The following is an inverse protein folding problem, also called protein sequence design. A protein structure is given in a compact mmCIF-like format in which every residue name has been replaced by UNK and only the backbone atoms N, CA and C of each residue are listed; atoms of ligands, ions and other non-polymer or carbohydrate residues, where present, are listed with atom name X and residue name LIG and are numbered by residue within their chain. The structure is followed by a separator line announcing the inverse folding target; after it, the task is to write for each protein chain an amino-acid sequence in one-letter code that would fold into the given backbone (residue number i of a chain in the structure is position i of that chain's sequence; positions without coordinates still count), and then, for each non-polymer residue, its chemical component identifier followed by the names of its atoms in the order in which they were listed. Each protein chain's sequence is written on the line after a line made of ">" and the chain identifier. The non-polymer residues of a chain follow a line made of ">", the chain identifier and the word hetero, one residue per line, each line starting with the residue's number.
data_IF_722492820046
#
_entry.id   IF_722492820046
#
_cell.length_a   1.000
_cell.length_b   1.000
_cell.length_c   1.000
_cell.angle_alpha   90.00
_cell.angle_beta   90.00
_cell.angle_gamma   90.00
#
_symmetry.space_group_name_H-M   'P 1'
#
loop_
_entity.id
_entity.type
_entity.pdbx_description
1 polymer ?
#
# COMPACT_ATOMS: atom_id res chain seq x y z
N UNK A 1 10.76 -16.82 3.57
CA UNK A 1 9.39 -16.04 3.15
C UNK A 1 9.87 -15.17 2.06
N UNK A 2 9.34 -14.78 1.02
CA UNK A 2 8.97 -13.96 -0.15
C UNK A 2 8.96 -12.42 0.28
N UNK A 3 9.42 -11.90 -0.20
CA UNK A 3 8.80 -10.03 -0.04
C UNK A 3 7.73 -9.63 0.00
N UNK A 4 6.92 -10.46 -0.78
CA UNK A 4 5.40 -10.48 -1.03
C UNK A 4 4.64 -10.74 0.00
N UNK A 5 4.91 -11.90 0.55
CA UNK A 5 4.55 -12.26 1.59
C UNK A 5 4.58 -11.85 3.23
N UNK A 6 6.15 -10.86 3.06
CA UNK A 6 6.22 -10.31 4.03
C UNK A 6 5.42 -9.06 3.92
N UNK A 7 5.48 -8.28 3.41
CA UNK A 7 4.54 -7.39 2.81
C UNK A 7 3.77 -7.39 3.23
N UNK A 8 2.40 -8.14 3.25
CA UNK A 8 1.21 -8.26 3.53
C UNK A 8 1.16 -8.42 4.79
N UNK A 9 1.64 -9.82 5.35
CA UNK A 9 2.24 -9.38 6.94
C UNK A 9 2.05 -7.97 7.50
N UNK A 10 3.06 -7.49 7.65
CA UNK A 10 3.28 -5.91 7.71
C UNK A 10 2.04 -5.36 7.47
N UNK A 11 1.36 -5.41 6.26
CA UNK A 11 0.29 -4.60 5.95
C UNK A 11 -0.91 -4.94 7.30
N UNK A 12 -1.23 -6.35 6.93
CA UNK A 12 -2.18 -6.79 7.74
C UNK A 12 -2.19 -6.21 9.48
N UNK A 13 -1.02 -6.57 9.80
CA UNK A 13 -0.74 -6.50 11.29
C UNK A 13 -1.07 -4.73 12.05
N UNK A 14 -1.03 -3.62 10.72
CA UNK A 14 -0.87 -2.18 11.09
C UNK A 14 -2.35 -2.09 10.67
N UNK A 15 -3.37 -3.22 9.90
CA UNK A 15 -4.50 -2.59 10.68
C UNK A 15 -5.36 -3.46 11.68
N UNK A 16 -4.57 -4.68 11.83
CA UNK A 16 -5.27 -5.37 12.67
C UNK A 16 -4.63 -4.69 14.76
N UNK A 17 -4.04 -3.61 14.49
CA UNK A 17 -3.25 -2.76 15.60
C UNK A 17 -1.84 -3.68 16.29
N UNK A 18 -1.77 -4.60 15.69
CA UNK A 18 -0.61 -5.56 16.27
C UNK A 18 0.68 -5.37 15.63
N UNK A 19 0.77 -4.43 14.49
CA UNK A 19 2.44 -3.90 14.18
C UNK A 19 3.81 -4.15 14.91
N UNK A 20 3.38 -3.61 16.10
CA UNK A 20 4.64 -3.69 16.53
C UNK A 20 5.04 -5.06 17.10
N UNK A 21 4.07 -5.66 17.84
CA UNK A 21 4.43 -7.00 18.04
C UNK A 21 4.74 -8.37 17.13
N UNK A 22 3.99 -8.35 15.99
CA UNK A 22 4.78 -8.73 14.86
C UNK A 22 5.60 -8.35 13.94
N UNK A 23 6.10 -7.09 14.48
CA UNK A 23 7.28 -6.65 13.64
C UNK A 23 8.66 -7.86 14.60
N UNK A 24 8.11 -7.19 15.96
CA UNK A 24 9.17 -7.87 17.33
C UNK A 24 9.30 -9.87 17.10
N UNK A 25 8.34 -10.38 16.47
CA UNK A 25 8.32 -11.72 16.18
C UNK A 25 8.56 -12.33 15.43
N UNK A 26 8.71 -11.53 14.07
CA UNK A 26 9.64 -11.36 12.62
C UNK A 26 11.26 -11.45 13.34
N UNK A 27 11.07 -10.38 14.11
CA UNK A 27 12.91 -10.28 14.42
C UNK A 27 13.34 -11.37 15.10
N UNK A 28 12.52 -12.13 16.03
CA UNK A 28 12.53 -12.59 17.08
C UNK A 28 13.06 -14.66 16.57
N UNK A 29 12.17 -14.69 15.37
CA UNK A 29 12.17 -16.25 14.66
C UNK A 29 13.96 -16.60 14.56
N UNK A 30 14.17 -16.28 13.99
CA UNK A 30 15.96 -16.42 13.68
C UNK A 30 17.03 -15.60 14.29
N UNK A 31 18.12 -15.13 14.86
CA UNK A 31 19.30 -14.73 15.18
C UNK A 31 20.43 -14.49 13.68
N UNK A 32 20.49 -15.90 13.21
CA UNK A 32 21.14 -15.18 12.26
C UNK A 32 20.72 -13.74 10.95
N UNK A 33 19.45 -13.29 10.90
CA UNK A 33 18.90 -13.07 9.99
C UNK A 33 18.35 -11.75 10.57
N UNK A 34 18.49 -11.27 11.44
CA UNK A 34 17.55 -9.92 12.13
C UNK A 34 18.05 -8.83 11.42
N UNK A 35 19.65 -8.34 11.20
CA UNK A 35 20.19 -7.54 10.42
C UNK A 35 19.27 -6.95 8.91
N UNK A 36 19.70 -8.78 8.34
CA UNK A 36 18.79 -8.85 6.76
C UNK A 36 17.27 -8.08 7.00
N UNK A 37 16.59 -8.92 7.74
CA UNK A 37 15.19 -8.74 7.64
C UNK A 37 14.92 -7.20 7.94
N UNK A 38 15.25 -6.71 9.11
CA UNK A 38 15.44 -5.21 10.09
C UNK A 38 15.70 -4.35 8.51
N UNK A 39 16.15 -4.68 7.68
CA UNK A 39 16.71 -3.78 6.18
C UNK A 39 15.45 -4.15 5.50
N UNK A 40 15.30 -5.11 5.20
CA UNK A 40 14.18 -5.84 4.35
C UNK A 40 12.62 -4.92 4.52
N UNK A 41 12.29 -4.87 6.23
CA UNK A 41 11.19 -4.43 6.79
C UNK A 41 11.17 -2.73 6.73
N UNK A 42 12.35 -2.15 7.12
CA UNK A 42 12.66 -0.90 6.76
C UNK A 42 12.71 0.20 5.55
N UNK A 43 13.50 -0.89 4.51
CA UNK A 43 13.04 -0.50 2.98
C UNK A 43 11.78 -1.07 2.25
N UNK A 44 10.75 -1.92 2.10
CA UNK A 44 9.27 -2.25 2.74
C UNK A 44 8.62 -1.01 3.36
N UNK A 45 9.10 -0.26 3.77
CA UNK A 45 8.14 0.65 4.91
C UNK A 45 8.61 2.37 4.32
N UNK A 46 9.72 2.27 3.73
CA UNK A 46 10.25 3.64 3.11
C UNK A 46 11.03 4.18 4.08
N UNK A 47 11.79 3.69 5.06
CA UNK A 47 12.58 4.72 5.68
C UNK A 47 14.03 4.04 5.97
N UNK A 48 14.83 5.17 5.53
CA UNK A 48 16.48 5.22 5.08
C UNK A 48 16.78 5.48 6.96
N UNK A 49 17.59 3.88 7.67
CA UNK A 49 18.60 4.50 8.22
C UNK A 49 18.93 3.09 9.13
N UNK A 50 19.99 3.56 9.92
CA UNK A 50 20.12 2.21 10.56
C UNK A 50 19.21 2.28 12.45
N UNK A 51 18.87 1.59 12.13
CA UNK A 51 17.71 1.56 13.59
C UNK A 51 18.52 0.44 15.04
N UNK A 52 18.11 1.28 15.91
CA UNK A 52 18.45 0.59 17.01
C UNK A 52 17.80 -0.27 17.91
N UNK A 53 18.20 -1.06 18.12
CA UNK A 53 17.14 -2.84 18.41
C UNK A 53 16.09 -2.62 19.74
N UNK A 54 16.07 -1.66 20.14
CA UNK A 54 15.25 -1.77 21.46
C UNK A 54 13.98 -0.50 20.79
N UNK A 55 13.93 0.38 19.71
CA UNK A 55 12.21 0.67 19.42
C UNK A 55 12.14 0.60 18.08
N UNK A 56 12.71 -0.58 17.23
CA UNK A 56 12.54 -0.68 15.59
C UNK A 56 11.30 -0.32 15.44
N UNK A 57 10.34 -1.28 15.89
CA UNK A 57 8.88 -1.63 15.57
C UNK A 57 7.94 -0.14 16.02
N UNK A 58 8.46 0.30 16.82
CA UNK A 58 7.39 1.37 17.48
C UNK A 58 8.15 2.77 16.41
N UNK A 59 10.03 2.82 16.07
CA UNK A 59 10.02 3.52 15.04
C UNK A 59 9.16 3.77 13.57
N UNK A 60 9.21 2.30 13.36
CA UNK A 60 8.46 1.72 12.17
C UNK A 60 7.23 2.17 12.02
N UNK A 61 6.20 2.36 13.38
CA UNK A 61 5.02 2.38 13.10
C UNK A 61 4.52 4.31 13.12
N UNK A 62 5.55 4.63 13.49
CA UNK A 62 5.49 6.56 13.79
C UNK A 62 5.78 6.88 12.53
N UNK A 63 6.55 6.11 11.29
CA UNK A 63 7.34 6.59 10.07
C UNK A 63 5.85 6.23 9.09
N UNK A 64 5.25 5.35 9.08
CA UNK A 64 4.50 4.93 8.25
C UNK A 64 3.04 6.06 8.75
N UNK A 65 2.92 6.12 10.01
CA UNK A 65 1.72 6.93 10.68
C UNK A 65 1.78 8.43 10.23
N UNK A 66 3.24 8.70 9.29
CA UNK A 66 3.21 10.12 9.52
C UNK A 66 3.07 9.98 7.72
N UNK A 67 3.10 8.91 7.07
CA UNK A 67 2.68 8.63 5.27
C UNK A 67 1.43 8.71 5.03
N UNK A 68 0.65 8.02 6.41
CA UNK A 68 -0.49 8.17 6.82
C UNK A 68 -1.41 9.32 7.05
N UNK A 69 -0.81 10.57 7.06
CA UNK A 69 -0.71 11.89 7.30
C UNK A 69 -1.57 12.47 6.39
N UNK A 70 -0.77 12.43 5.27
CA UNK A 70 -1.55 12.57 3.88
C UNK A 70 -2.75 12.36 3.77
N UNK A 71 -3.85 12.55 4.46
CA UNK A 71 -5.13 12.39 3.80
C UNK A 71 -5.57 12.35 2.16
N UNK A 72 -5.25 11.13 1.62
CA UNK A 72 -5.71 11.01 0.27
C UNK A 72 -6.83 10.18 0.16
N UNK A 73 -7.49 11.01 -1.12
CA UNK A 73 -8.88 10.72 -1.21
C UNK A 73 -8.49 9.98 -2.93
N UNK A 74 -8.58 8.75 -3.01
CA UNK A 74 -8.69 7.90 -4.24
C UNK A 74 -10.11 7.66 -4.93
N UNK A 75 -10.28 8.62 -5.88
CA UNK A 75 -11.11 8.13 -6.90
C UNK A 75 -11.22 8.10 -8.10
N UNK A 76 -11.76 7.14 -8.89
CA UNK A 76 -11.83 6.49 -10.18
C UNK A 76 -12.58 7.68 -11.25
N UNK A 77 -11.89 7.82 -12.05
CA UNK A 77 -12.16 9.50 -12.90
C UNK A 77 -12.68 9.23 -14.21
N UNK A 78 -12.62 7.27 -14.70
CA UNK A 78 -12.68 7.17 -16.70
C UNK A 78 -12.64 5.70 -16.44
N UNK A 79 -13.60 5.42 -17.37
CA UNK A 79 -13.72 4.15 -17.31
C UNK A 79 -12.16 3.33 -17.99
N UNK A 80 -11.75 1.98 -17.34
CA UNK A 80 -10.52 1.37 -17.64
C UNK A 80 -11.27 0.37 -18.82
N UNK A 81 -10.21 0.55 -19.99
CA UNK A 81 -10.28 -0.19 -21.12
C UNK A 81 -9.73 -1.79 -20.83
N UNK A 82 -9.21 -2.23 -19.77
CA UNK A 82 -8.63 -2.99 -19.36
C UNK A 82 -7.29 -4.08 -20.14
N UNK A 83 -6.78 -3.22 -20.99
CA UNK A 83 -5.55 -3.45 -21.44
C UNK A 83 -4.65 -4.03 -21.40
N UNK A 84 -4.29 -3.43 -20.01
CA UNK A 84 -3.04 -3.56 -18.64
C UNK A 84 -2.88 -5.01 -18.27
N UNK A 85 -1.91 -5.59 -18.24
CA UNK A 85 -1.98 -6.98 -17.61
C UNK A 85 -0.21 -6.99 -16.51
N UNK A 86 -0.60 -7.20 -15.45
CA UNK A 86 -0.07 -7.65 -14.40
C UNK A 86 0.68 -9.29 -14.93
N UNK A 87 -1.02 -9.91 -14.83
CA UNK A 87 -0.62 -11.71 -14.98
C UNK A 87 -1.92 -12.13 -15.61
N UNK A 88 -1.70 -12.85 -15.93
CA UNK A 88 -3.28 -13.79 -16.62
C UNK A 88 -4.51 -13.39 -16.46
N UNK A 89 -4.71 -12.96 -15.12
CA UNK A 89 -6.19 -12.80 -14.87
C UNK A 89 -6.57 -11.42 -14.38
N UNK A 90 -5.47 -10.66 -13.84
CA UNK A 90 -5.14 -9.25 -12.83
C UNK A 90 -4.64 -8.02 -13.67
N UNK A 91 -5.43 -6.55 -13.89
CA UNK A 91 -4.83 -6.09 -14.38
C UNK A 91 -3.92 -5.07 -13.48
N UNK A 92 -3.37 -4.38 -13.78
CA UNK A 92 -1.82 -3.68 -13.37
C UNK A 92 -2.75 -2.87 -11.00
N UNK A 93 -3.58 -2.38 -11.67
CA UNK A 93 -4.32 -1.57 -10.87
C UNK A 93 -5.04 -2.71 -9.23
N UNK A 94 -5.51 -3.65 -10.02
CA UNK A 94 -5.59 -4.93 -9.23
C UNK A 94 -4.65 -5.85 -8.50
N UNK A 95 -3.48 -5.63 -9.17
CA UNK A 95 -2.20 -6.51 -9.03
C UNK A 95 -1.12 -5.56 -7.73
N UNK A 96 -1.74 -4.46 -7.77
CA UNK A 96 -1.26 -3.34 -6.79
C UNK A 96 -1.47 -2.70 -5.96
N UNK A 97 -3.09 -3.25 -5.80
CA UNK A 97 -3.83 -2.90 -4.65
C UNK A 97 -3.77 -4.03 -3.46
N UNK A 98 -2.85 -3.76 -2.01
CA UNK A 98 -2.80 -4.75 -1.21
C UNK A 98 -3.91 -5.22 -0.38
N UNK A 99 -5.15 -4.52 -0.89
CA UNK A 99 -6.32 -4.75 0.11
C UNK A 99 -7.45 -5.09 -0.87
N UNK A 100 -6.92 -5.68 -1.75
CA UNK A 100 -7.85 -6.36 -3.26
C UNK A 100 -9.09 -5.59 -2.88
N UNK A 101 -9.16 -4.04 -2.70
CA UNK A 101 -10.03 -3.22 -3.22
C UNK A 101 -10.75 -2.88 -4.60
N UNK A 102 -9.76 -2.96 -5.87
CA UNK A 102 -10.01 -2.88 -7.53
C UNK A 102 -10.71 -4.64 -7.72
N UNK A 103 -11.84 -3.94 -7.76
CA UNK A 103 -12.32 -5.41 -8.39
C UNK A 103 -13.24 -5.02 -10.45
N UNK A 104 -13.44 -6.24 -10.70
CA UNK A 104 -13.83 -5.73 -12.02
C UNK A 104 -15.54 -6.14 -12.56
N UNK A 105 -15.92 -4.93 -12.89
CA UNK A 105 -17.32 -4.52 -13.34
C UNK A 105 -17.39 -5.57 -14.65
N UNK A 106 -17.93 -6.73 -14.17
CA UNK A 106 -17.71 -7.52 -15.80
C UNK A 106 -18.78 -6.71 -17.01
N UNK A 107 -19.98 -6.61 -16.51
CA UNK A 107 -21.33 -5.88 -16.96
C UNK A 107 -20.74 -4.49 -17.77
N UNK A 108 -20.23 -3.43 -17.13
CA UNK A 108 -19.35 -2.43 -17.56
C UNK A 108 -17.81 -2.37 -18.16
N UNK A 109 -17.65 -3.69 -18.07
CA UNK A 109 -15.72 -4.02 -18.89
C UNK A 109 -14.74 -3.68 -18.14
N UNK A 110 -15.57 -2.86 -16.89
CA UNK A 110 -14.37 -1.92 -16.16
C UNK A 110 -14.16 -2.36 -14.75
N UNK A 111 -13.07 -1.34 -14.12
CA UNK A 111 -12.73 -1.63 -12.73
C UNK A 111 -13.72 -0.90 -11.61
N UNK A 112 -13.74 -0.97 -10.46
CA UNK A 112 -14.81 -0.45 -9.39
C UNK A 112 -13.88 -0.49 -8.20
N UNK A 113 -14.04 0.50 -7.72
CA UNK A 113 -13.23 0.36 -5.77
C UNK A 113 -14.34 0.52 -5.22
N UNK A 114 -14.24 -1.24 -4.60
CA UNK A 114 -14.96 -1.34 -3.16
C UNK A 114 -14.46 -0.53 -2.52
N UNK A 115 -15.72 0.30 -1.82
CA UNK A 115 -14.91 1.27 -0.93
C UNK A 115 -15.26 0.87 0.35
N UNK A 116 -15.98 -0.36 0.83
CA UNK A 116 -15.35 -0.96 2.67
C UNK A 116 -13.96 -1.45 2.37
N UNK A 117 -12.93 -1.71 1.10
CA UNK A 117 -11.74 -2.36 1.31
C UNK A 117 -10.58 -1.24 1.20
N UNK A 118 -11.14 -0.02 0.15
CA UNK A 118 -10.03 0.54 0.06
C UNK A 118 -9.97 1.63 1.15
N UNK A 119 -8.72 1.93 1.48
CA UNK A 119 -7.67 2.74 2.76
C UNK A 119 -7.24 4.08 1.90
N UNK A 120 -7.46 4.28 0.43
CA UNK A 120 -7.23 5.62 -0.08
C UNK A 120 -5.46 5.82 0.06
N UNK A 121 -4.69 4.43 -0.11
CA UNK A 121 -2.94 4.04 -0.45
C UNK A 121 -2.90 4.49 -1.47
N UNK A 122 -3.07 4.95 -2.79
CA UNK A 122 -3.41 5.48 -3.84
C UNK A 122 -2.22 4.39 -4.96
N UNK A 123 -1.92 3.20 -4.68
CA UNK A 123 -1.06 2.22 -5.35
C UNK A 123 -2.20 1.76 -6.69
N UNK A 124 -2.93 2.38 -6.35
CA UNK A 124 -3.49 2.08 -7.61
C UNK A 124 -3.42 3.33 -9.04
N UNK A 125 -3.58 4.57 -8.30
CA UNK A 125 -2.92 5.92 -9.31
C UNK A 125 -1.71 5.86 -9.44
N UNK A 126 -0.55 5.55 -9.00
CA UNK A 126 0.58 5.28 -9.53
C UNK A 126 0.95 3.87 -10.70
N UNK A 127 -0.06 3.14 -10.62
CA UNK A 127 -0.07 1.90 -10.83
C UNK A 127 -0.61 1.80 -12.63
N UNK A 128 -2.02 2.17 -12.65
CA UNK A 128 -2.49 2.41 -13.81
C UNK A 128 -1.99 3.79 -14.97
N UNK A 129 -1.67 3.11 -15.78
CA UNK A 129 -0.56 3.78 -17.25
C UNK A 129 -1.57 5.14 -17.66
N UNK A 130 -3.16 4.56 -17.54
CA UNK A 130 -4.02 5.51 -18.60
C UNK A 130 -4.40 6.72 -17.82
N UNK A 131 -4.55 6.24 -16.19
CA UNK A 131 -4.84 7.54 -15.30
C UNK A 131 -6.19 7.52 -14.62
N UNK A 132 -6.53 6.47 -14.89
CA UNK A 132 -8.20 6.09 -14.18
C UNK A 132 -8.40 6.26 -12.78
N UNK A 133 -7.46 6.64 -11.83
CA UNK A 133 -7.61 6.90 -10.67
C UNK A 133 -6.76 8.51 -10.36
N UNK A 134 -7.16 9.03 -9.17
CA UNK A 134 -6.68 10.42 -8.81
C UNK A 134 -6.55 10.90 -7.70
N UNK A 135 -5.83 11.25 -7.05
CA UNK A 135 -6.40 11.77 -5.26
C UNK A 135 -7.05 12.93 -5.42
N UNK A 136 -7.91 13.38 -5.19
CA UNK A 136 -9.03 14.12 -5.19
C UNK A 136 -8.36 15.44 -3.96
N UNK A 137 -7.25 15.34 -3.24
CA UNK A 137 -6.81 16.45 -2.38
C UNK A 137 -6.28 17.42 -3.16
N UNK A 138 -5.50 16.64 -4.23
CA UNK A 138 -4.38 17.17 -5.59
C UNK A 138 -4.96 18.51 -6.53
N UNK A 139 -6.51 18.11 -6.30
CA UNK A 139 -7.08 18.51 -7.29
C UNK A 139 -7.86 19.89 -7.08
N UNK A 140 -7.87 20.01 -5.19
CA UNK A 140 -8.59 21.49 -4.89
C UNK A 140 -8.40 22.66 -4.97
N UNK A 141 -6.55 22.77 -5.33
CA UNK A 141 -5.91 24.11 -6.10
C UNK A 141 -6.50 24.53 -7.30
N UNK A 142 -6.91 23.81 -8.32
CA UNK A 142 -7.44 23.86 -9.55
C UNK A 142 -8.65 24.75 -9.66
N UNK A 143 -9.80 24.68 -8.61
CA UNK A 143 -10.87 25.13 -8.42
C UNK A 143 -10.97 26.81 -8.23
N UNK A 144 -9.78 27.13 -7.35
CA UNK A 144 -9.63 28.39 -6.51
C UNK A 144 -8.91 29.56 -7.70
N UNK A 145 -8.59 29.19 -9.05
CA UNK A 145 -8.14 30.03 -9.98
C UNK A 145 -9.53 30.23 -11.20
N UNK A 146 -10.25 29.78 -11.20
CA UNK A 146 -11.44 30.29 -11.98
C UNK A 146 -12.31 31.86 -11.21
#
# INVERSE_FOLDING_TARGET
>A
MDNNALFKILVKSYIDNNFEDTVDNLLNKDDANKDELSKIISSLCGVEGSYTKNNFSRELKKAISNYTANNKVVIKVKNCCMNCTSSDTKTLCQSSCPFDAIVIDESKHTTLIDSAKCTDCGFCIEACPNGNYIDKIEYLPLLSSI
#
